data_IF_585682107626
#
_entry.id   IF_585682107626
#
_cell.length_a   1.000
_cell.length_b   1.000
_cell.length_c   1.000
_cell.angle_alpha   90.00
_cell.angle_beta   90.00
_cell.angle_gamma   90.00
#
_symmetry.space_group_name_H-M   'P 1'
#
loop_
_entity.id
_entity.type
_entity.pdbx_description
1 polymer ?
#
# COMPACT_ATOMS: atom_id res chain seq x y z
N UNK A 1 3.39 0.90 -15.22
CA UNK A 1 4.27 1.53 -14.40
C UNK A 1 3.26 2.34 -13.34
N UNK A 2 2.98 1.13 -12.18
CA UNK A 2 2.23 2.17 -11.13
C UNK A 2 2.53 3.45 -10.57
N UNK A 3 1.70 4.54 -10.67
CA UNK A 3 2.45 5.55 -9.99
C UNK A 3 1.70 5.40 -8.21
N UNK A 4 3.09 5.76 -7.77
CA UNK A 4 3.25 5.93 -6.40
C UNK A 4 3.85 7.41 -5.82
N UNK A 5 3.40 7.69 -3.93
CA UNK A 5 4.26 9.17 -3.63
C UNK A 5 5.59 9.23 -4.42
N UNK A 6 6.29 8.11 -4.46
CA UNK A 6 7.62 8.22 -4.63
C UNK A 6 7.87 7.76 -6.29
N UNK A 7 8.86 7.53 -6.87
CA UNK A 7 9.13 7.20 -7.93
C UNK A 7 10.30 5.61 -7.33
N UNK A 8 9.21 4.74 -7.48
CA UNK A 8 9.71 2.82 -6.49
C UNK A 8 11.27 2.16 -7.73
N UNK A 9 11.36 2.84 -8.60
CA UNK A 9 12.01 2.26 -9.40
C UNK A 9 13.61 3.08 -8.93
N UNK A 10 13.01 4.55 -8.83
CA UNK A 10 14.72 5.43 -7.93
C UNK A 10 15.07 4.88 -6.88
N UNK A 11 16.23 4.16 -6.34
CA UNK A 11 17.09 3.96 -5.46
C UNK A 11 18.27 4.99 -5.17
N UNK A 12 18.90 6.10 -5.67
CA UNK A 12 19.72 6.46 -5.08
C UNK A 12 19.35 7.91 -4.73
N UNK A 13 18.62 8.01 -3.52
CA UNK A 13 17.98 9.00 -2.70
C UNK A 13 19.71 9.79 -2.10
N UNK A 14 19.52 10.99 -2.32
CA UNK A 14 20.66 11.73 -1.41
C UNK A 14 19.79 12.84 -0.86
N UNK A 15 19.91 13.35 0.35
CA UNK A 15 19.95 14.41 1.45
C UNK A 15 20.72 15.49 1.40
N UNK A 16 20.82 16.83 1.41
CA UNK A 16 21.49 17.80 1.16
C UNK A 16 22.14 17.48 3.22
N UNK A 17 21.88 17.01 4.42
CA UNK A 17 22.12 17.28 5.20
C UNK A 17 22.48 15.74 5.90
N UNK A 18 22.92 15.06 4.63
CA UNK A 18 23.68 13.67 5.16
C UNK A 18 25.17 14.08 5.67
N UNK A 19 25.40 15.12 5.31
CA UNK A 19 27.57 15.76 5.62
C UNK A 19 27.22 15.88 7.26
N UNK A 20 26.01 16.77 7.75
CA UNK A 20 26.20 16.97 8.98
C UNK A 20 24.95 16.31 9.90
N UNK A 21 24.63 15.93 9.81
CA UNK A 21 22.95 14.57 10.68
C UNK A 21 23.37 13.57 10.12
N UNK A 22 23.95 12.84 11.52
CA UNK A 22 24.83 10.76 10.82
C UNK A 22 23.64 10.51 11.26
N UNK A 23 22.53 11.12 11.89
CA UNK A 23 21.39 9.74 12.02
C UNK A 23 20.34 9.84 10.50
N UNK A 24 20.24 10.67 9.96
CA UNK A 24 19.46 11.08 8.53
C UNK A 24 20.84 10.09 7.56
N UNK A 25 22.33 10.11 8.11
CA UNK A 25 23.10 9.77 6.87
C UNK A 25 23.15 8.52 6.98
N UNK A 26 22.58 7.84 7.69
CA UNK A 26 22.43 6.14 8.60
C UNK A 26 20.84 5.85 7.67
N UNK A 27 20.10 6.65 8.18
CA UNK A 27 18.71 5.86 7.51
C UNK A 27 18.85 6.51 5.83
N UNK A 28 18.87 7.68 5.08
CA UNK A 28 19.64 7.61 4.00
C UNK A 28 20.13 5.98 3.54
N UNK A 29 21.77 5.70 3.90
CA UNK A 29 21.73 4.80 3.65
C UNK A 29 20.93 3.40 3.42
N UNK A 30 20.14 3.08 4.68
CA UNK A 30 19.05 2.44 4.90
C UNK A 30 18.30 2.25 3.42
N UNK A 31 17.85 3.58 3.37
CA UNK A 31 16.70 3.45 2.11
C UNK A 31 17.55 3.23 0.86
N UNK A 32 18.93 3.65 0.52
CA UNK A 32 19.57 3.28 -0.69
C UNK A 32 20.15 1.53 -0.62
N UNK A 33 19.51 0.93 0.70
CA UNK A 33 19.66 -0.72 1.00
C UNK A 33 18.43 -1.58 0.27
N UNK A 34 17.08 -0.31 0.19
CA UNK A 34 15.89 -1.44 -0.07
C UNK A 34 15.51 -1.09 -1.47
N UNK A 35 14.80 -2.09 -1.99
CA UNK A 35 14.31 -2.46 -3.75
C UNK A 35 13.03 -1.91 -3.65
N UNK A 36 12.50 -0.97 -3.69
CA UNK A 36 11.43 -0.72 -3.58
C UNK A 36 10.05 -1.30 -4.80
N UNK A 37 10.63 -1.46 -6.15
CA UNK A 37 10.12 -1.96 -7.32
C UNK A 37 9.73 -3.23 -6.66
N UNK A 38 11.16 -3.90 -6.27
CA UNK A 38 10.99 -5.58 -6.02
C UNK A 38 9.97 -5.85 -5.13
N UNK A 39 9.90 -5.15 -3.52
CA UNK A 39 9.09 -4.90 -2.65
C UNK A 39 7.49 -4.79 -3.18
N UNK A 40 6.93 -4.13 -4.44
CA UNK A 40 5.83 -4.45 -4.57
C UNK A 40 5.36 -5.09 -5.77
N UNK A 41 6.53 -5.49 -6.78
CA UNK A 41 6.21 -6.67 -7.69
C UNK A 41 6.17 -7.99 -7.36
N UNK A 42 7.07 -8.46 -5.79
CA UNK A 42 7.12 -9.74 -5.34
C UNK A 42 5.90 -9.95 -4.48
N UNK A 43 5.57 -8.92 -4.18
CA UNK A 43 4.18 -9.11 -3.25
C UNK A 43 2.82 -9.56 -4.53
N UNK A 44 3.02 -8.98 -5.25
CA UNK A 44 1.81 -9.31 -5.93
C UNK A 44 1.71 -10.42 -7.16
N UNK A 45 3.29 -11.01 -6.68
CA UNK A 45 3.32 -11.81 -8.14
C UNK A 45 3.03 -13.18 -6.76
N UNK A 46 3.28 -12.98 -5.43
CA UNK A 46 3.45 -14.03 -3.90
C UNK A 46 2.22 -14.45 -3.79
N UNK A 47 1.41 -13.28 -3.53
CA UNK A 47 -0.32 -13.19 -3.15
C UNK A 47 -1.03 -13.62 -4.19
N UNK A 48 -0.75 -13.56 -6.46
CA UNK A 48 -1.08 -14.00 -7.54
C UNK A 48 -1.24 -15.38 -7.36
N UNK A 49 0.06 -15.66 -6.90
CA UNK A 49 -0.40 -17.09 -7.07
C UNK A 49 -0.33 -17.90 -6.06
N UNK A 50 -0.44 -17.40 -4.41
CA UNK A 50 -0.98 -18.23 -3.65
C UNK A 50 -2.83 -17.77 -3.57
N UNK A 51 -2.98 -16.64 -4.36
CA UNK A 51 -4.57 -16.29 -4.50
C UNK A 51 -5.56 -17.77 -5.54
N UNK A 52 -4.58 -17.57 -7.02
CA UNK A 52 -4.99 -18.84 -7.91
C UNK A 52 -4.80 -19.71 -7.71
N UNK A 53 -3.64 -20.60 -6.89
CA UNK A 53 -3.76 -21.90 -5.84
C UNK A 53 -5.41 -22.32 -5.64
N UNK A 54 -5.29 -20.82 -4.39
CA UNK A 54 -7.40 -21.39 -4.00
C UNK A 54 -7.97 -21.12 -4.57
N UNK A 55 -8.45 -20.29 -5.39
CA UNK A 55 -9.25 -20.16 -6.63
C UNK A 55 -9.30 -21.66 -7.15
N UNK A 56 -8.53 -22.34 -7.63
CA UNK A 56 -8.64 -23.43 -8.56
C UNK A 56 -8.68 -24.56 -7.38
N UNK A 57 -8.41 -24.61 -6.10
CA UNK A 57 -8.95 -25.11 -5.34
C UNK A 57 -10.47 -25.60 -4.94
N UNK A 58 -10.63 -24.50 -4.92
CA UNK A 58 -12.08 -23.58 -4.85
C UNK A 58 -12.39 -24.71 -5.93
N UNK A 59 -12.47 -24.08 -6.81
CA UNK A 59 -13.06 -24.61 -8.10
C UNK A 59 -13.16 -26.22 -8.89
N UNK A 60 -11.85 -26.84 -7.82
CA UNK A 60 -11.48 -28.62 -7.87
C UNK A 60 -12.63 -28.76 -6.62
N UNK A 61 -13.80 -28.42 -6.28
CA UNK A 61 -14.35 -29.07 -5.08
C UNK A 61 -13.20 -28.92 -3.86
N UNK A 62 -12.98 -28.38 -3.46
CA UNK A 62 -11.66 -28.35 -2.75
C UNK A 62 -11.01 -30.01 -2.52
N UNK A 63 -10.66 -30.01 -3.87
CA UNK A 63 -9.53 -31.10 -3.91
C UNK A 63 -8.38 -30.53 -4.57
N UNK A 64 -6.74 -30.81 -3.66
CA UNK A 64 -5.73 -30.64 -3.95
C UNK A 64 -5.70 -30.38 -6.16
N UNK A 65 -5.24 -29.46 -6.37
CA UNK A 65 -5.16 -29.14 -8.47
C UNK A 65 -3.49 -30.20 -8.41
N UNK A 66 -3.82 -31.07 -9.13
CA UNK A 66 -2.81 -32.24 -9.84
C UNK A 66 -1.09 -31.50 -9.75
N UNK A 67 -1.46 -30.38 -10.48
CA UNK A 67 -0.07 -29.54 -10.86
C UNK A 67 0.44 -28.21 -9.88
N UNK A 68 -0.44 -28.12 -8.73
CA UNK A 68 0.18 -26.78 -7.61
C UNK A 68 1.01 -27.03 -7.28
N UNK A 69 2.16 -26.07 -6.89
CA UNK A 69 3.27 -26.64 -6.21
C UNK A 69 3.18 -26.30 -4.46
N UNK A 70 1.97 -25.90 -3.94
CA UNK A 70 1.17 -25.69 -2.82
C UNK A 70 0.90 -26.92 -2.28
N UNK A 71 1.63 -26.99 -0.94
CA UNK A 71 1.13 -28.58 -0.33
C UNK A 71 -0.14 -28.43 0.38
N UNK A 72 -0.01 -27.41 1.26
CA UNK A 72 -1.29 -27.26 2.42
C UNK A 72 -2.30 -26.49 1.40
N UNK A 73 -3.65 -26.42 1.69
CA UNK A 73 -4.83 -26.05 1.71
C UNK A 73 -5.75 -25.69 2.95
N UNK A 74 -6.03 -24.11 3.43
CA UNK A 74 -7.03 -23.92 3.98
C UNK A 74 -8.42 -24.42 4.14
N UNK A 75 -8.86 -24.80 5.19
CA UNK A 75 -10.30 -26.04 5.29
C UNK A 75 -10.83 -24.83 5.78
N UNK A 76 -10.53 -24.14 5.74
CA UNK A 76 -11.66 -22.66 5.99
C UNK A 76 -11.08 -21.80 4.78
N UNK A 77 -11.87 -21.33 3.67
CA UNK A 77 -10.90 -20.22 2.92
C UNK A 77 -11.77 -18.88 3.07
N UNK A 78 -12.71 -18.83 3.50
CA UNK A 78 -12.89 -17.58 4.19
C UNK A 78 -12.43 -16.90 4.99
N UNK A 79 -12.22 -17.72 6.34
CA UNK A 79 -11.46 -17.22 7.28
C UNK A 79 -10.14 -17.29 6.84
N UNK A 80 -9.33 -17.96 5.89
CA UNK A 80 -7.85 -17.85 5.39
C UNK A 80 -8.02 -16.49 4.51
N UNK A 81 -8.85 -15.77 3.90
CA UNK A 81 -8.51 -14.81 3.00
C UNK A 81 -8.94 -13.74 4.11
N UNK A 82 -9.81 -13.42 5.23
CA UNK A 82 -10.02 -12.71 6.22
C UNK A 82 -8.32 -12.28 6.96
N UNK A 83 -7.47 -13.33 7.31
CA UNK A 83 -6.97 -13.59 7.83
C UNK A 83 -5.65 -12.95 6.91
N UNK A 84 -5.25 -13.14 5.87
CA UNK A 84 -4.47 -13.39 4.98
C UNK A 84 -4.32 -11.82 4.15
N UNK A 85 -5.73 -11.15 3.72
CA UNK A 85 -5.78 -9.97 3.30
C UNK A 85 -6.57 -9.21 4.31
N UNK A 86 -6.22 -8.71 4.83
CA UNK A 86 -7.65 -8.57 6.48
C UNK A 86 -8.19 -6.83 5.54
N UNK A 87 -7.63 -5.83 4.86
CA UNK A 87 -8.09 -4.75 4.33
C UNK A 87 -8.29 -5.31 3.10
N UNK A 88 -8.22 -6.14 2.25
CA UNK A 88 -8.99 -6.30 1.04
C UNK A 88 -10.31 -7.30 1.11
N UNK A 89 -9.71 -7.86 2.10
CA UNK A 89 -11.13 -9.14 2.16
C UNK A 89 -12.28 -8.30 2.90
N UNK A 90 -11.98 -7.10 3.58
CA UNK A 90 -12.92 -6.19 3.88
C UNK A 90 -14.03 -5.83 3.27
N UNK A 91 -13.48 -5.16 1.81
CA UNK A 91 -13.72 -4.36 0.65
C UNK A 91 -14.14 -5.55 -0.77
N UNK A 92 -13.50 -6.45 -0.98
CA UNK A 92 -13.92 -7.07 -2.17
C UNK A 92 -13.73 -8.95 -2.07
N UNK A 93 -14.32 -9.74 -2.57
CA UNK A 93 -14.24 -11.08 -2.94
C UNK A 93 -12.72 -11.49 -3.61
N UNK A 94 -12.79 -12.18 -3.65
CA UNK A 94 -11.10 -13.04 -4.02
C UNK A 94 -11.16 -13.20 -5.29
N UNK A 95 -12.19 -13.14 -6.33
CA UNK A 95 -12.58 -13.19 -7.52
C UNK A 95 -11.85 -11.54 -8.18
N UNK A 96 -12.20 -10.40 -7.04
CA UNK A 96 -12.63 -9.34 -8.10
C UNK A 96 -10.68 -8.67 -7.41
N UNK A 97 -10.46 -9.62 -6.14
CA UNK A 97 -8.98 -9.27 -5.92
C UNK A 97 -7.86 -9.78 -7.28
N UNK A 98 -8.63 -11.11 -7.18
CA UNK A 98 -7.28 -11.78 -8.54
C UNK A 98 -7.73 -10.83 -9.90
N UNK A 99 -8.86 -10.21 -10.09
CA UNK A 99 -9.07 -9.18 -11.72
C UNK A 99 -8.27 -8.14 -11.05
N UNK A 100 -8.25 -7.81 -9.71
CA UNK A 100 -7.74 -6.47 -9.82
C UNK A 100 -5.87 -6.85 -9.94
N UNK A 101 -5.34 -7.54 -9.38
CA UNK A 101 -4.28 -8.26 -9.27
C UNK A 101 -3.41 -8.52 -10.27
N UNK A 102 -4.65 -9.23 -11.68
CA UNK A 102 -3.76 -9.21 -13.04
C UNK A 102 -3.51 -7.80 -13.59
N UNK A 103 -4.61 -6.87 -13.47
CA UNK A 103 -4.00 -5.74 -13.79
C UNK A 103 -3.18 -4.90 -13.50
N UNK A 104 -2.74 -4.99 -12.43
CA UNK A 104 -1.64 -4.26 -11.39
C UNK A 104 -0.11 -4.96 -11.94
N UNK A 105 -0.15 -6.38 -12.08
CA UNK A 105 1.19 -6.99 -12.57
C UNK A 105 1.40 -6.46 -13.67
N UNK A 106 0.56 -6.27 -14.69
CA UNK A 106 0.58 -5.88 -15.96
C UNK A 106 0.90 -4.48 -15.91
N UNK A 107 0.31 -3.79 -15.59
CA UNK A 107 0.71 -2.43 -14.53
C UNK A 107 2.54 -2.56 -14.50
N UNK A 108 2.96 -3.21 -13.66
CA UNK A 108 3.88 -3.29 -13.07
C UNK A 108 5.38 -3.25 -13.95
N UNK A 109 4.67 -4.15 -15.26
CA UNK A 109 5.70 -4.96 -16.19
C UNK A 109 5.44 -3.75 -16.91
N UNK A 110 4.34 -2.89 -17.29
CA UNK A 110 4.85 -1.70 -18.32
C UNK A 110 6.00 -0.63 -18.00
N UNK A 111 7.07 -0.58 -18.75
CA UNK A 111 8.03 0.38 -18.43
C UNK A 111 7.49 1.90 -19.38
N UNK A 112 6.28 1.70 -20.17
CA UNK A 112 6.06 2.78 -20.98
C UNK A 112 5.17 3.52 -20.96
N UNK A 113 4.60 3.76 -19.98
CA UNK A 113 3.37 3.71 -19.13
C UNK A 113 2.92 4.45 -17.62
N UNK A 114 2.44 5.60 -17.53
CA UNK A 114 2.02 5.84 -15.86
C UNK A 114 1.27 5.19 -16.00
N UNK A 115 0.93 4.31 -14.76
CA UNK A 115 -0.82 4.00 -14.35
C UNK A 115 -1.01 4.27 -12.87
N UNK A 116 -2.22 4.68 -12.88
CA UNK A 116 -2.88 5.75 -11.81
C UNK A 116 -3.34 4.65 -11.11
N UNK A 117 -3.21 4.03 -9.56
CA UNK A 117 -4.07 3.23 -8.85
C UNK A 117 -5.03 4.00 -8.11
N UNK A 118 -6.23 3.71 -8.03
CA UNK A 118 -6.80 4.26 -6.99
C UNK A 118 -7.40 3.18 -5.43
N UNK A 119 -8.21 3.62 -4.79
CA UNK A 119 -8.44 3.29 -3.70
C UNK A 119 -8.70 1.67 -3.31
N UNK A 120 -9.24 1.14 -4.49
CA UNK A 120 -9.10 -0.08 -4.52
C UNK A 120 -8.13 -1.25 -4.73
N UNK A 121 -7.18 -0.51 -6.05
CA UNK A 121 -5.80 -0.94 -6.42
C UNK A 121 -5.08 -0.79 -5.43
N UNK A 122 -5.25 0.47 -4.38
CA UNK A 122 -3.94 0.76 -3.27
C UNK A 122 -4.26 -0.35 -1.77
N UNK A 123 -5.42 -0.54 -1.79
CA UNK A 123 -5.72 -1.76 -0.55
C UNK A 123 -5.35 -3.01 -0.77
N UNK A 124 -5.23 -3.71 -1.87
CA UNK A 124 -4.79 -4.86 -2.47
C UNK A 124 -3.04 -4.68 -2.58
N UNK A 125 -2.68 -3.89 -3.16
CA UNK A 125 -1.48 -3.29 -2.99
C UNK A 125 -0.57 -3.37 -1.39
N UNK A 126 -1.36 -2.75 -0.45
CA UNK A 126 -1.30 -2.68 1.17
C UNK A 126 -0.88 -4.09 1.28
N UNK A 127 -1.54 -5.17 1.09
CA UNK A 127 -1.77 -6.44 2.07
C UNK A 127 -1.01 -6.80 1.23
N UNK A 128 -0.85 -7.24 0.06
CA UNK A 128 0.08 -7.84 -0.59
C UNK A 128 1.94 -7.51 -0.43
N UNK A 129 1.48 -6.25 -0.10
CA UNK A 129 3.11 -5.38 0.35
C UNK A 129 3.24 -5.61 1.72
N UNK A 130 2.45 -5.50 2.61
CA UNK A 130 2.63 -6.13 4.10
C UNK A 130 2.92 -7.60 3.77
N UNK A 131 2.10 -8.22 3.54
CA UNK A 131 2.57 -9.87 3.62
C UNK A 131 4.21 -10.37 3.25
N UNK A 132 4.12 -9.65 1.65
CA UNK A 132 5.35 -10.48 1.15
C UNK A 132 6.94 -10.03 2.51
N UNK A 133 6.75 -8.20 2.92
CA UNK A 133 7.72 -7.99 3.82
C UNK A 133 7.84 -8.49 5.57
N UNK A 134 6.58 -9.09 5.91
CA UNK A 134 6.76 -10.08 7.07
C UNK A 134 7.55 -11.38 6.17
N UNK A 135 7.14 -12.02 5.25
CA UNK A 135 7.77 -13.17 4.95
C UNK A 135 9.64 -13.23 4.84
N UNK A 136 9.84 -11.70 3.76
CA UNK A 136 11.20 -11.64 4.00
C UNK A 136 11.81 -11.47 5.15
N UNK A 137 11.14 -10.56 6.00
CA UNK A 137 11.76 -10.20 7.66
C UNK A 137 11.94 -11.47 8.35
N UNK A 138 11.31 -12.43 8.51
CA UNK A 138 10.82 -13.45 8.88
C UNK A 138 12.20 -14.19 8.46
N UNK A 139 12.61 -14.66 6.86
CA UNK A 139 13.39 -15.11 6.45
C UNK A 139 14.94 -14.68 6.71
N UNK A 140 15.12 -13.14 6.95
CA UNK A 140 16.63 -12.51 7.37
C UNK A 140 16.69 -13.02 8.57
N UNK A 141 15.65 -13.44 9.35
CA UNK A 141 16.12 -13.57 11.00
C UNK A 141 16.16 -15.13 11.51
N UNK A 142 15.90 -15.93 10.75
CA UNK A 142 15.97 -17.34 10.82
C UNK A 142 17.23 -17.59 10.08
N UNK A 143 17.49 -16.91 9.28
CA UNK A 143 19.13 -17.09 8.21
C UNK A 143 18.78 -17.83 7.05
N UNK A 144 17.18 -17.92 6.49
CA UNK A 144 17.11 -18.87 5.19
C UNK A 144 17.68 -18.04 4.16
N UNK A 145 18.02 -19.24 3.42
CA UNK A 145 18.51 -18.56 2.42
C UNK A 145 17.15 -18.50 0.88
N UNK A 146 16.33 -18.53 1.19
CA UNK A 146 14.97 -17.79 0.35
C UNK A 146 14.70 -16.72 0.67
N UNK A 147 15.44 -15.74 1.84
CA UNK A 147 15.36 -14.46 1.70
C UNK A 147 16.44 -14.17 0.53
N UNK A 148 17.15 -14.49 0.44
CA UNK A 148 18.08 -13.99 -0.45
C UNK A 148 17.73 -14.63 -2.35
N UNK A 149 16.69 -15.26 -2.46
CA UNK A 149 15.82 -15.40 -3.73
C UNK A 149 14.47 -14.61 -3.53
N UNK A 150 13.80 -14.04 -2.14
CA UNK A 150 12.70 -12.84 -2.36
C UNK A 150 13.63 -11.34 -3.25
N UNK A 151 14.82 -10.79 -2.41
CA UNK A 151 16.03 -10.09 -2.54
C UNK A 151 15.00 -9.09 -2.33
N UNK A 152 14.68 -8.33 -1.62
CA UNK A 152 13.84 -7.00 -1.40
C UNK A 152 14.75 -5.97 -0.61
N UNK A 153 15.81 -6.24 -0.43
CA UNK A 153 16.48 -5.32 0.06
C UNK A 153 18.08 -6.11 0.09
N UNK A 154 19.29 -4.79 0.51
CA UNK A 154 20.80 -5.66 0.38
C UNK A 154 20.61 -5.63 1.73
N UNK A 155 20.16 -7.29 2.43
CA UNK A 155 19.98 -7.89 3.47
C UNK A 155 19.74 -7.17 4.76
N UNK A 156 18.62 -6.25 4.51
CA UNK A 156 18.56 -5.34 5.83
C UNK A 156 16.69 -5.44 5.94
N UNK A 157 16.33 -5.87 7.23
CA UNK A 157 15.02 -5.38 7.24
C UNK A 157 14.11 -4.70 6.90
N UNK A 158 12.81 -4.94 5.40
CA UNK A 158 11.98 -4.19 5.62
C UNK A 158 11.28 -3.74 6.30
N UNK A 159 11.12 -1.97 6.77
CA UNK A 159 10.24 -1.77 7.89
C UNK A 159 9.07 -1.43 7.26
N UNK A 160 7.74 -2.07 7.14
CA UNK A 160 6.42 -2.38 6.30
C UNK A 160 6.07 -0.60 6.83
N UNK A 161 5.87 0.25 8.01
CA UNK A 161 5.38 1.82 8.51
C UNK A 161 6.04 2.20 7.60
N UNK A 162 7.69 2.48 7.61
CA UNK A 162 8.37 3.33 6.70
C UNK A 162 8.31 3.30 5.54
N UNK A 163 8.03 2.32 4.75
CA UNK A 163 7.84 1.58 3.54
C UNK A 163 6.42 2.60 3.07
N UNK A 164 5.43 2.57 3.77
CA UNK A 164 4.28 2.80 3.10
C UNK A 164 4.39 4.32 3.51
N UNK A 165 4.50 4.64 4.76
CA UNK A 165 4.82 6.34 5.06
C UNK A 165 5.79 6.70 3.85
N UNK A 166 6.58 6.38 2.97
CA UNK A 166 7.85 6.69 1.68
C UNK A 166 6.53 6.72 0.84
N UNK A 167 5.69 5.57 0.29
CA UNK A 167 5.44 5.26 -1.16
C UNK A 167 3.72 5.40 -1.85
N UNK A 168 3.23 5.18 -0.10
CA UNK A 168 1.76 5.33 -0.37
C UNK A 168 1.37 7.09 -0.38
N UNK A 169 0.73 7.04 -1.43
CA UNK A 169 0.12 8.71 -1.93
C UNK A 169 -1.17 8.58 -0.74
N UNK A 170 -1.67 7.66 -0.44
CA UNK A 170 -2.75 8.00 0.66
C UNK A 170 -3.13 6.28 1.12
N UNK A 171 -3.73 6.42 2.14
CA UNK A 171 -4.66 5.05 2.87
C UNK A 171 -6.13 5.65 3.23
N UNK A 172 -6.73 6.65 2.45
CA UNK A 172 -8.28 6.37 2.57
C UNK A 172 -8.80 5.87 2.84
N UNK A 173 -8.59 4.94 2.40
CA UNK A 173 -9.31 2.72 2.30
C UNK A 173 -9.39 2.83 4.22
N UNK A 174 -8.47 3.34 4.75
CA UNK A 174 -8.77 2.90 6.12
C UNK A 174 -9.60 4.00 7.05
N UNK A 175 -9.76 5.28 6.33
CA UNK A 175 -10.85 5.97 6.68
C UNK A 175 -11.75 5.14 7.74
N UNK A 176 -12.18 5.94 9.26
CA UNK A 176 -12.92 5.65 10.49
C UNK A 176 -13.08 4.22 10.41
N UNK A 177 -11.76 3.54 10.39
CA UNK A 177 -11.10 1.78 10.85
C UNK A 177 -10.20 2.20 11.77
N UNK A 178 -9.32 1.39 12.83
CA UNK A 178 -8.17 1.63 13.27
C UNK A 178 -7.53 1.57 12.62
N UNK A 179 -6.28 2.10 12.34
CA UNK A 179 -5.41 1.98 11.20
C UNK A 179 -4.26 0.84 11.73
N UNK A 180 -3.41 0.02 11.28
CA UNK A 180 -2.31 -0.39 12.02
C UNK A 180 -1.30 0.25 12.03
N UNK A 181 -1.07 0.86 11.74
CA UNK A 181 0.15 2.68 12.20
C UNK A 181 -0.17 3.87 11.58
N UNK A 182 0.22 4.82 11.40
CA UNK A 182 -0.20 6.42 11.28
C UNK A 182 0.70 6.21 9.77
N UNK A 183 -0.04 6.88 9.17
CA UNK A 183 0.18 7.39 7.74
C UNK A 183 0.64 8.92 7.99
N UNK A 184 1.90 9.63 8.36
CA UNK A 184 2.36 10.56 8.92
C UNK A 184 2.35 11.75 7.96
N UNK A 185 2.19 11.56 6.70
CA UNK A 185 1.86 12.47 5.85
C UNK A 185 0.39 12.56 5.58
N UNK A 186 -0.64 11.79 6.21
CA UNK A 186 -1.72 12.51 6.03
C UNK A 186 -2.70 12.35 7.12
N UNK A 187 -1.83 12.34 8.11
CA UNK A 187 -2.50 12.37 9.45
C UNK A 187 -3.47 13.19 9.99
N UNK A 188 -2.88 14.23 9.93
CA UNK A 188 -3.79 15.51 9.92
C UNK A 188 -5.57 15.36 9.00
N UNK A 189 -4.94 15.52 7.85
CA UNK A 189 -6.16 15.53 6.57
C UNK A 189 -7.19 14.35 7.37
N UNK A 190 -6.46 12.86 7.80
CA UNK A 190 -7.94 11.90 7.94
C UNK A 190 -8.15 12.11 9.10
N UNK A 191 -7.54 12.82 10.22
CA UNK A 191 -8.35 13.55 11.22
C UNK A 191 -9.18 14.62 11.02
N UNK A 192 -9.21 15.22 9.96
CA UNK A 192 -9.90 16.23 9.83
C UNK A 192 -11.43 15.88 8.92
N UNK A 193 -11.33 15.05 8.03
CA UNK A 193 -12.20 13.92 7.67
C UNK A 193 -12.78 13.30 9.13
N UNK A 194 -12.61 12.50 9.49
CA UNK A 194 -13.15 11.95 10.56
C UNK A 194 -13.72 12.50 11.19
N UNK A 195 -13.24 14.05 12.40
CA UNK A 195 -14.19 14.75 12.88
C UNK A 195 -14.94 15.44 12.36
N UNK A 196 -14.95 15.53 10.67
CA UNK A 196 -16.15 15.91 9.97
C UNK A 196 -17.28 14.84 10.06
N UNK A 197 -16.84 13.94 9.60
CA UNK A 197 -17.91 12.34 9.87
C UNK A 197 -18.44 12.49 10.58
N UNK A 198 -17.87 12.67 11.90
CA UNK A 198 -18.66 12.19 13.11
C UNK A 198 -19.41 12.87 13.63
N UNK A 199 -18.99 14.44 13.43
CA UNK A 199 -19.70 15.66 13.53
C UNK A 199 -20.85 15.72 13.03
N UNK A 200 -21.26 15.16 11.67
CA UNK A 200 -22.87 15.31 10.90
C UNK A 200 -23.34 13.86 11.72
N UNK A 201 -22.69 13.26 11.38
CA UNK A 201 -23.62 11.75 12.52
C UNK A 201 -24.13 12.18 13.41
N UNK A 202 -23.36 13.35 14.18
CA UNK A 202 -23.79 13.26 16.06
C UNK A 202 -24.69 14.39 15.86
N UNK A 203 -24.85 15.34 14.69
CA UNK A 203 -26.13 16.36 14.11
C UNK A 203 -27.50 15.34 13.10
N UNK A 204 -26.85 14.42 13.51
CA UNK A 204 -27.90 13.11 12.97
C UNK A 204 -28.09 13.06 11.66
N UNK A 205 -27.15 12.75 11.09
CA UNK A 205 -26.90 12.60 9.33
C UNK A 205 -26.68 11.04 9.31
N UNK A 206 -27.25 10.67 8.53
CA UNK A 206 -26.89 9.10 8.50
C UNK A 206 -25.52 8.44 8.12
N UNK A 207 -24.84 8.19 7.96
CA UNK A 207 -23.59 7.73 8.04
C UNK A 207 -22.93 7.94 6.77
N UNK A 208 -23.90 7.26 5.21
CA UNK A 208 -23.68 7.18 4.53
C UNK A 208 -23.66 8.46 3.91
N UNK A 209 -24.88 9.60 4.15
CA UNK A 209 -25.00 10.58 3.71
C UNK A 209 -23.76 11.81 4.18
N UNK A 210 -23.34 11.37 5.43
CA UNK A 210 -22.38 12.14 6.25
C UNK A 210 -20.91 12.11 5.72
N UNK A 211 -20.58 10.50 4.66
CA UNK A 211 -19.28 9.98 4.09
C UNK A 211 -19.68 11.34 2.51
N UNK A 212 -20.67 11.25 1.91
CA UNK A 212 -20.78 11.97 0.64
C UNK A 212 -20.56 13.28 0.79
N UNK A 213 -21.18 13.95 1.88
CA UNK A 213 -20.78 15.51 2.16
C UNK A 213 -18.89 15.45 2.51
N UNK A 214 -18.15 14.19 3.00
CA UNK A 214 -17.11 14.57 3.48
C UNK A 214 -16.10 14.12 2.02
N UNK A 215 -16.53 13.14 0.93
CA UNK A 215 -16.17 13.63 -0.32
C UNK A 215 -16.40 15.02 -1.00
N UNK A 216 -17.46 15.64 -0.53
CA UNK A 216 -17.66 16.75 -1.75
C UNK A 216 -16.69 17.59 -0.89
N UNK A 217 -16.29 18.12 0.30
CA UNK A 217 -16.20 18.88 0.95
C UNK A 217 -14.30 18.15 0.88
N UNK A 218 -13.70 17.19 1.18
CA UNK A 218 -12.09 16.66 1.05
C UNK A 218 -11.75 16.63 -0.04
N UNK A 219 -12.97 16.37 -0.96
CA UNK A 219 -12.31 15.57 -2.11
C UNK A 219 -11.34 14.09 -2.53
N UNK A 220 -12.22 12.84 -1.45
CA UNK A 220 -11.71 11.78 -1.37
C UNK A 220 -10.30 10.97 -3.21
N UNK A 221 -9.38 10.51 -2.80
CA UNK A 221 -9.07 10.11 -3.77
C UNK A 221 -10.04 8.80 -4.88
N UNK A 222 -9.84 8.67 -6.22
CA UNK A 222 -10.57 8.18 -6.46
C UNK A 222 -10.81 6.73 -6.24
N UNK A 223 -11.98 5.88 -6.17
CA UNK A 223 -12.93 4.83 -5.29
C UNK A 223 -13.28 4.67 -3.97
N UNK A 224 -12.69 5.70 -3.48
CA UNK A 224 -12.60 5.68 -1.62
C UNK A 224 -14.05 5.79 -1.25
N UNK A 225 -14.66 6.79 -2.04
CA UNK A 225 -16.51 6.99 -1.51
C UNK A 225 -17.08 5.73 -1.92
N UNK A 226 -16.67 4.81 -2.79
CA UNK A 226 -17.51 3.45 -3.47
C UNK A 226 -17.05 2.18 -2.41
N UNK A 227 -16.05 2.46 -2.21
CA UNK A 227 -15.20 1.54 -1.08
C UNK A 227 -15.66 1.50 0.09
N UNK A 228 -15.78 2.79 1.18
CA UNK A 228 -16.30 3.09 2.26
C UNK A 228 -17.77 2.92 2.48
N UNK A 229 -18.55 3.09 0.92
CA UNK A 229 -19.55 2.38 0.77
C UNK A 229 -20.05 0.66 0.58
N UNK A 230 -19.20 0.38 0.25
CA UNK A 230 -18.73 -0.86 0.56
C UNK A 230 -19.66 -1.47 -1.10
N UNK A 231 -19.57 -0.25 -2.23
CA UNK A 231 -20.25 -0.47 -3.13
C UNK A 231 -19.21 -1.87 -3.93
N UNK A 232 -20.09 -3.01 -4.76
CA UNK A 232 -19.82 -3.80 -5.61
C UNK A 232 -18.41 -3.17 -6.96
N UNK A 233 -17.52 -3.66 -6.84
CA UNK A 233 -16.27 -3.64 -7.70
C UNK A 233 -17.01 -3.83 -9.44
N UNK A 234 -16.99 -2.95 -9.82
CA UNK A 234 -17.88 -2.31 -11.35
C UNK A 234 -16.21 -2.63 -12.26
N UNK A 235 -16.30 -3.42 -13.92
CA UNK A 235 -15.18 -3.00 -14.57
C UNK A 235 -14.46 -1.54 -14.82
N UNK A 236 -15.40 -0.88 -14.40
CA UNK A 236 -14.78 0.68 -14.52
C UNK A 236 -14.10 0.90 -13.45
N UNK A 237 -14.76 0.59 -12.27
CA UNK A 237 -13.59 1.05 -11.27
C UNK A 237 -12.19 0.55 -11.55
N UNK A 238 -11.87 -0.96 -11.35
CA UNK A 238 -11.12 -1.60 -11.96
C UNK A 238 -10.33 -1.12 -12.94
N UNK A 239 -10.84 0.04 -13.90
CA UNK A 239 -9.30 0.48 -14.65
C UNK A 239 -8.53 1.03 -14.31
N UNK A 240 -6.89 1.27 -14.77
CA UNK A 240 -5.89 1.39 -14.37
C UNK A 240 -5.88 3.13 -15.21
N UNK A 241 -5.81 4.99 -15.20
CA UNK A 241 -5.69 5.55 -16.40
C UNK A 241 -4.73 5.81 -16.15
N UNK A 242 -3.96 5.64 -18.05
CA UNK A 242 -2.53 5.86 -18.07
C UNK A 242 -2.46 7.83 -18.17
N UNK A 243 -1.21 7.66 -17.55
CA UNK A 243 -0.70 9.50 -18.00
C UNK A 243 0.74 9.03 -18.73
N UNK A 244 0.94 10.03 -19.59
CA UNK A 244 1.85 10.22 -20.24
C UNK A 244 3.24 10.13 -19.39
N UNK A 245 4.21 10.08 -19.98
CA UNK A 245 5.59 9.72 -19.12
C UNK A 245 6.33 11.23 -18.98
N UNK A 246 5.50 11.82 -19.72
CA UNK A 246 6.52 13.73 -19.30
C UNK A 246 5.40 14.12 -18.18
N UNK A 247 4.45 13.26 -17.85
CA UNK A 247 3.91 14.19 -16.70
C UNK A 247 4.84 14.00 -15.49
N UNK A 248 5.28 14.75 -14.84
CA UNK A 248 5.77 14.89 -13.85
C UNK A 248 4.93 14.84 -12.36
N UNK A 249 4.55 13.47 -12.24
CA UNK A 249 3.64 12.79 -11.38
C UNK A 249 4.17 13.12 -10.23
N UNK A 250 5.00 13.34 -9.39
CA UNK A 250 5.76 13.06 -8.09
C UNK A 250 6.25 14.52 -7.84
N UNK A 251 6.22 15.92 -8.54
CA UNK A 251 6.56 17.17 -8.25
C UNK A 251 5.43 17.39 -7.55
N UNK A 252 4.59 17.22 -7.32
CA UNK A 252 3.56 18.23 -6.54
C UNK A 252 3.45 16.61 -5.05
N UNK A 253 4.32 16.06 -4.91
CA UNK A 253 4.17 15.34 -3.57
C UNK A 253 5.42 15.71 -2.54
N UNK A 254 6.52 16.13 -3.33
CA UNK A 254 7.93 17.12 -3.04
C UNK A 254 7.59 18.69 -2.97
N UNK A 255 6.36 19.41 -3.30
CA UNK A 255 6.29 20.48 -3.19
C UNK A 255 5.92 20.63 -1.60
N UNK A 256 7.44 21.75 -1.29
CA UNK A 256 6.95 22.24 0.29
C UNK A 256 6.24 22.86 0.09
N UNK A 257 4.76 22.36 1.30
CA UNK A 257 3.83 23.40 1.20
C UNK A 257 3.78 25.06 0.84
N UNK A 258 3.22 25.20 -0.30
CA UNK A 258 2.86 26.64 -0.39
C UNK A 258 2.22 27.21 0.70
N UNK A 259 2.98 28.03 1.12
CA UNK A 259 2.35 29.27 2.04
C UNK A 259 1.08 28.69 3.16
N UNK A 260 1.78 28.16 4.07
CA UNK A 260 1.07 27.60 5.47
C UNK A 260 2.06 27.83 6.19
N UNK A 261 3.56 27.68 5.98
CA UNK A 261 4.08 27.93 7.62
C UNK A 261 4.58 27.05 8.39
N UNK A 262 4.31 26.11 7.94
CA UNK A 262 5.52 24.99 8.30
C UNK A 262 5.44 23.93 7.27
N UNK A 263 6.36 23.06 7.04
CA UNK A 263 7.06 21.66 6.22
C UNK A 263 6.66 20.09 7.51
N UNK A 264 5.09 19.87 7.49
CA UNK A 264 4.62 18.89 8.19
C UNK A 264 5.64 17.52 8.07
N UNK A 265 6.20 17.35 6.74
CA UNK A 265 6.70 16.20 6.33
C UNK A 265 8.82 16.34 7.02
N UNK A 266 9.12 17.82 7.40
CA UNK A 266 10.16 17.45 7.42
C UNK A 266 10.37 17.52 9.47
N UNK A 267 9.13 17.41 9.90
CA UNK A 267 9.30 17.43 11.51
C UNK A 267 8.59 16.02 11.77
N UNK A 268 8.25 15.55 10.54
CA UNK A 268 7.63 13.89 10.45
C UNK A 268 8.99 12.94 10.21
N UNK A 269 9.44 13.65 9.18
CA UNK A 269 11.02 13.13 8.52
C UNK A 269 11.83 13.25 9.79
N UNK A 270 12.02 14.32 10.48
CA UNK A 270 12.86 14.43 11.36
C UNK A 270 12.47 13.66 12.85
N UNK A 271 11.14 13.47 13.27
CA UNK A 271 10.94 12.31 14.24
C UNK A 271 11.02 11.00 13.94
N UNK A 272 10.46 10.42 12.96
CA UNK A 272 10.82 8.98 12.32
C UNK A 272 12.33 8.77 12.57
N UNK A 273 13.57 9.50 12.78
CA UNK A 273 14.52 9.76 12.15
C UNK A 273 15.59 9.42 13.96
N UNK A 274 14.52 10.26 14.79
CA UNK A 274 14.57 10.25 16.37
C UNK A 274 14.14 8.65 16.57
N UNK A 275 12.88 8.80 16.80
CA UNK A 275 12.33 7.48 16.93
C UNK A 275 13.39 6.01 16.39
N UNK A 276 13.37 5.94 15.10
CA UNK A 276 14.42 4.69 14.55
C UNK A 276 15.62 4.03 15.15
N UNK A 277 15.93 4.64 16.03
CA UNK A 277 17.56 4.20 16.93
C UNK A 277 17.11 3.67 18.42
N UNK A 278 17.27 2.34 18.48
CA UNK A 278 17.10 2.22 19.93
C UNK A 278 18.49 2.54 20.50
N UNK A 279 18.74 3.02 21.47
CA UNK A 279 20.31 3.10 21.76
C UNK A 279 20.68 1.90 22.36
#
# INVERSE_FOLDING_TARGET
MLVFAKDIRKRDHAHPGEATDTVLADYMQYQRALFPYTVVRAGLDFAYKELDDILRYVDNDHQPPPDVSRQDFPADVPAWYQKRFPWTAAFMSMEDMHGLMVRLIKAMDSFRTLEVPNAWHLTVLYDTTHNIVGIYNDALENGHSVARDIHLSKEVPVRFEDFINNYWPHLEFMLLSKPDYAHAPLMERNFLIEDFVTSQIADGLHPLEALKLADEKFHFHPGTLELLRRDEITPGMAELPTLSVETDVHAETYAPAKETGLSPADESFARNCREAIPG
#
